data_IF_453634986896
#
_entry.id   IF_453634986896
#
_cell.length_a   1.000
_cell.length_b   1.000
_cell.length_c   1.000
_cell.angle_alpha   90.00
_cell.angle_beta   90.00
_cell.angle_gamma   90.00
#
_symmetry.space_group_name_H-M   'P 1'
#
loop_
_entity.id
_entity.type
_entity.pdbx_description
1 polymer ?
#
# COMPACT_ATOMS: atom_id res chain seq x y z
N UNK A 1 -24.85 92.20 -11.73
CA UNK A 1 -24.73 92.82 -10.50
C UNK A 1 -25.35 91.77 -9.32
N UNK A 2 -24.91 91.03 -8.53
CA UNK A 2 -25.44 90.71 -7.42
C UNK A 2 -27.32 90.40 -6.88
N UNK A 3 -27.41 89.66 -6.18
CA UNK A 3 -28.66 89.58 -4.99
C UNK A 3 -29.75 88.32 -4.97
N UNK A 4 -29.43 87.10 -4.24
CA UNK A 4 -30.46 86.68 -3.52
C UNK A 4 -31.69 86.12 -4.31
N UNK A 5 -32.48 84.98 -4.13
CA UNK A 5 -33.33 84.70 -3.62
C UNK A 5 -34.11 83.25 -2.97
N UNK A 6 -34.60 83.39 -1.64
CA UNK A 6 -35.21 81.73 -1.24
C UNK A 6 -36.45 82.67 -1.48
N UNK A 7 -37.34 82.01 -1.87
CA UNK A 7 -38.95 81.78 -1.24
C UNK A 7 -39.87 79.90 -2.17
N UNK A 8 -40.73 79.35 -1.36
CA UNK A 8 -41.62 78.62 -1.56
C UNK A 8 -42.44 78.66 -2.53
N UNK A 9 -43.75 77.83 -3.08
CA UNK A 9 -44.53 77.56 -3.70
C UNK A 9 -44.63 76.47 -4.17
N UNK A 10 -45.31 75.29 -4.87
CA UNK A 10 -46.64 75.17 -4.07
C UNK A 10 -47.51 73.78 -4.70
N UNK A 11 -47.76 73.45 -4.39
CA UNK A 11 -49.28 72.79 -4.96
C UNK A 11 -49.41 70.97 -6.09
N UNK A 12 -49.31 70.04 -5.34
CA UNK A 12 -50.62 69.40 -5.13
C UNK A 12 -50.93 68.61 -6.46
N UNK A 13 -51.02 67.41 -6.43
CA UNK A 13 -52.06 65.97 -6.81
C UNK A 13 -52.02 65.52 -8.08
N UNK A 14 -51.33 63.97 -8.62
CA UNK A 14 -52.47 63.16 -8.58
C UNK A 14 -51.71 61.81 -9.24
N UNK A 15 -52.34 60.53 -8.83
CA UNK A 15 -51.75 59.25 -9.16
C UNK A 15 -51.15 58.61 -8.98
N UNK A 16 -51.37 57.32 -9.07
CA UNK A 16 -51.02 56.17 -8.66
C UNK A 16 -50.40 54.85 -9.70
N UNK A 17 -49.39 54.73 -9.64
CA UNK A 17 -49.40 52.90 -10.82
C UNK A 17 -47.59 52.82 -10.20
N UNK A 18 -47.99 51.21 -10.35
CA UNK A 18 -46.62 50.47 -9.47
C UNK A 18 -45.35 50.37 -10.18
N UNK A 19 -44.25 49.96 -9.37
CA UNK A 19 -43.24 49.06 -9.52
C UNK A 19 -42.78 48.79 -8.68
N UNK A 20 -42.63 47.37 -7.96
CA UNK A 20 -41.67 46.55 -7.66
C UNK A 20 -40.18 46.90 -6.89
N UNK A 21 -39.88 46.62 -5.58
CA UNK A 21 -38.40 46.84 -5.03
C UNK A 21 -38.25 45.10 -5.92
N UNK A 22 -37.01 44.85 -6.28
CA UNK A 22 -36.15 44.01 -6.55
C UNK A 22 -36.01 42.97 -5.55
N UNK A 23 -36.74 42.62 -5.13
CA UNK A 23 -36.76 40.65 -3.66
C UNK A 23 -35.84 40.17 -4.37
N UNK A 24 -34.58 40.28 -4.23
CA UNK A 24 -33.76 39.22 -4.65
C UNK A 24 -33.87 38.06 -3.47
N UNK A 25 -34.49 37.43 -3.34
CA UNK A 25 -34.73 36.15 -2.05
C UNK A 25 -33.39 35.53 -2.17
N UNK A 26 -32.63 35.21 -1.20
CA UNK A 26 -31.65 34.43 -1.03
C UNK A 26 -31.41 33.24 -1.23
N UNK A 27 -32.93 32.27 -1.66
CA UNK A 27 -32.88 31.17 -1.89
C UNK A 27 -32.43 31.14 -3.46
N UNK A 28 -32.96 31.65 -4.60
CA UNK A 28 -32.83 31.38 -5.72
C UNK A 28 -31.16 31.34 -5.81
N UNK A 29 -30.13 32.13 -5.78
CA UNK A 29 -28.87 32.14 -5.54
C UNK A 29 -28.56 30.62 -5.20
N UNK A 30 -28.35 30.61 -3.98
CA UNK A 30 -28.05 29.27 -3.40
C UNK A 30 -28.97 27.83 -3.81
N UNK A 31 -30.00 27.86 -5.03
CA UNK A 31 -30.48 27.02 -5.97
C UNK A 31 -29.44 26.78 -7.15
N UNK A 32 -28.78 28.07 -7.81
CA UNK A 32 -28.28 27.81 -8.41
C UNK A 32 -26.98 27.44 -8.72
N UNK A 33 -26.43 27.47 -7.34
CA UNK A 33 -24.62 27.42 -6.66
C UNK A 33 -25.46 25.66 -6.66
N UNK A 34 -26.32 25.39 -5.87
CA UNK A 34 -26.86 23.74 -5.94
C UNK A 34 -26.51 22.98 -7.20
N UNK A 35 -27.77 23.58 -7.78
CA UNK A 35 -27.52 23.13 -9.77
C UNK A 35 -26.23 23.03 -9.91
N UNK A 36 -26.17 24.31 -10.09
CA UNK A 36 -24.23 23.92 -10.79
C UNK A 36 -23.02 22.85 -10.24
N UNK A 37 -23.81 22.74 -9.23
CA UNK A 37 -22.63 21.63 -8.00
C UNK A 37 -23.23 20.48 -8.47
N UNK A 38 -24.29 20.59 -8.61
CA UNK A 38 -24.73 18.85 -8.77
C UNK A 38 -24.88 18.60 -10.60
N UNK A 39 -24.70 19.58 -11.09
CA UNK A 39 -24.38 19.40 -12.94
C UNK A 39 -22.72 19.35 -12.57
N UNK A 40 -22.06 19.62 -12.13
CA UNK A 40 -20.37 19.42 -12.62
C UNK A 40 -20.17 18.10 -11.39
N UNK A 41 -21.00 17.89 -10.18
CA UNK A 41 -20.96 16.48 -9.85
C UNK A 41 -21.19 15.24 -10.79
N UNK A 42 -22.47 15.68 -11.51
CA UNK A 42 -22.59 14.96 -12.76
C UNK A 42 -22.07 14.55 -13.40
N UNK A 43 -21.11 15.71 -14.26
CA UNK A 43 -20.35 15.76 -15.31
C UNK A 43 -18.99 15.29 -14.54
N UNK A 44 -18.69 15.06 -13.60
CA UNK A 44 -17.10 14.16 -13.03
C UNK A 44 -18.03 12.93 -12.58
N UNK A 45 -18.78 12.42 -12.26
CA UNK A 45 -19.45 11.27 -12.52
C UNK A 45 -19.77 10.94 -13.83
N UNK A 46 -20.06 11.17 -14.23
CA UNK A 46 -19.81 10.83 -15.92
C UNK A 46 -18.83 10.80 -16.59
N UNK A 47 -18.27 11.60 -16.66
CA UNK A 47 -16.38 11.23 -17.34
C UNK A 47 -15.34 10.62 -16.67
N UNK A 48 -15.71 10.39 -14.94
CA UNK A 48 -15.27 9.30 -13.95
C UNK A 48 -15.08 7.87 -14.12
N UNK A 49 -16.94 7.82 -14.44
CA UNK A 49 -17.57 6.58 -15.10
C UNK A 49 -16.87 5.81 -16.93
N UNK A 50 -16.49 6.99 -17.87
CA UNK A 50 -16.49 6.73 -19.05
C UNK A 50 -14.72 7.01 -19.07
N UNK A 51 -14.09 7.23 -18.34
CA UNK A 51 -12.62 6.55 -18.22
C UNK A 51 -12.31 5.68 -17.70
N UNK A 52 -13.04 5.06 -16.27
CA UNK A 52 -13.00 3.99 -15.97
C UNK A 52 -13.45 2.36 -16.92
N UNK A 53 -14.37 2.98 -17.85
CA UNK A 53 -15.39 2.21 -18.93
C UNK A 53 -14.04 1.79 -20.09
N UNK A 54 -13.09 2.55 -19.47
CA UNK A 54 -11.95 2.27 -21.27
C UNK A 54 -10.77 1.33 -20.70
N UNK A 55 -10.73 0.73 -19.44
CA UNK A 55 -9.84 -0.48 -18.83
C UNK A 55 -10.17 -2.10 -19.00
N UNK A 56 -11.30 -2.15 -19.78
CA UNK A 56 -11.70 -3.44 -19.50
C UNK A 56 -11.80 -4.17 -20.93
N UNK A 57 -10.39 -5.02 -21.27
CA UNK A 57 -10.67 -6.07 -22.07
C UNK A 57 -9.45 -7.07 -22.26
N UNK A 58 -8.15 -7.24 -22.21
CA UNK A 58 -7.35 -7.02 -21.89
C UNK A 58 -5.72 -6.56 -20.98
N UNK A 59 -6.02 -7.21 -19.41
CA UNK A 59 -5.52 -7.06 -18.71
C UNK A 59 -4.62 -8.39 -18.79
N UNK A 60 -2.93 -8.14 -18.99
CA UNK A 60 -2.53 -9.61 -19.30
C UNK A 60 -2.86 -10.59 -18.07
N UNK A 61 -2.67 -10.44 -16.91
CA UNK A 61 -3.08 -11.29 -16.24
C UNK A 61 -4.40 -11.85 -16.19
N UNK A 62 -5.45 -11.33 -16.57
CA UNK A 62 -6.76 -12.43 -16.80
C UNK A 62 -6.47 -12.89 -17.65
N UNK A 63 -6.34 -12.51 -19.15
CA UNK A 63 -5.51 -13.63 -20.17
C UNK A 63 -4.53 -14.79 -19.55
N UNK A 64 -3.43 -14.44 -18.74
CA UNK A 64 -2.63 -15.21 -18.38
C UNK A 64 -3.25 -16.51 -17.31
N UNK A 65 -4.73 -16.16 -16.62
CA UNK A 65 -5.40 -16.99 -15.76
C UNK A 65 -6.60 -17.83 -16.42
N UNK A 66 -7.22 -16.88 -17.34
CA UNK A 66 -7.79 -17.86 -18.62
C UNK A 66 -7.47 -18.80 -19.59
N UNK A 67 -5.83 -18.50 -19.63
CA UNK A 67 -4.93 -19.88 -20.81
C UNK A 67 -4.73 -20.97 -19.50
N UNK A 68 -4.19 -20.56 -18.20
CA UNK A 68 -3.96 -21.44 -16.95
C UNK A 68 -4.80 -22.41 -17.00
N UNK A 69 -6.24 -22.08 -17.02
CA UNK A 69 -7.44 -22.81 -16.77
C UNK A 69 -7.89 -23.60 -17.24
N UNK A 70 -7.34 -23.52 -18.96
CA UNK A 70 -7.74 -24.85 -19.89
C UNK A 70 -6.21 -25.43 -20.07
N UNK A 71 -4.87 -25.06 -19.26
CA UNK A 71 -3.98 -25.59 -19.43
C UNK A 71 -4.09 -27.42 -18.49
N UNK A 72 -2.91 -28.31 -19.12
CA UNK A 72 -2.54 -29.56 -18.25
C UNK A 72 -1.19 -29.19 -18.32
N UNK A 73 -0.58 -30.50 -17.63
CA UNK A 73 0.47 -31.18 -18.12
C UNK A 73 0.60 -32.53 -17.28
N UNK A 74 1.82 -33.26 -18.50
CA UNK A 74 1.60 -34.73 -17.97
C UNK A 74 0.15 -35.58 -18.13
N UNK A 75 -0.95 -34.76 -19.18
CA UNK A 75 -2.19 -35.56 -19.27
C UNK A 75 -2.84 -34.87 -18.45
N UNK A 76 -3.30 -34.35 -17.23
CA UNK A 76 -3.63 -33.98 -16.11
C UNK A 76 -3.90 -32.11 -16.17
N UNK A 77 -5.04 -31.95 -15.91
CA UNK A 77 -5.36 -30.47 -15.88
C UNK A 77 -5.18 -29.91 -14.85
N UNK A 78 -4.97 -28.57 -14.99
CA UNK A 78 -4.21 -27.69 -14.13
C UNK A 78 -5.07 -27.46 -12.46
N UNK A 79 -4.57 -27.12 -11.68
CA UNK A 79 -5.67 -26.71 -10.35
C UNK A 79 -5.88 -25.09 -10.64
N UNK A 80 -7.34 -24.81 -9.81
CA UNK A 80 -7.54 -23.73 -9.81
C UNK A 80 -6.63 -22.51 -9.28
N UNK A 81 -6.33 -21.45 -10.12
CA UNK A 81 -5.10 -21.01 -9.75
C UNK A 81 -4.95 -19.70 -8.41
N UNK A 82 -6.71 -20.06 -8.06
CA UNK A 82 -7.45 -19.65 -6.52
C UNK A 82 -7.26 -20.58 -5.55
N UNK A 83 -6.84 -21.72 -6.15
CA UNK A 83 -6.90 -22.90 -5.14
C UNK A 83 -5.90 -22.71 -3.64
N UNK A 84 -6.16 -23.22 -2.42
CA UNK A 84 -5.19 -22.62 -1.08
C UNK A 84 -3.86 -23.54 -1.43
N UNK A 85 -3.43 -22.59 -0.84
CA UNK A 85 -1.78 -22.69 -0.87
C UNK A 85 -1.13 -24.39 -0.56
N UNK A 86 -1.70 -24.73 0.07
CA UNK A 86 -1.50 -25.91 0.15
C UNK A 86 -1.41 -27.05 -1.03
N UNK A 87 -2.67 -26.73 -1.22
CA UNK A 87 -3.17 -27.41 -2.18
C UNK A 87 -2.21 -27.58 -4.13
N UNK A 88 -1.88 -26.02 -3.85
CA UNK A 88 -0.96 -25.79 -5.09
C UNK A 88 0.47 -26.31 -4.39
N UNK A 89 1.06 -25.83 -3.11
CA UNK A 89 2.24 -26.88 -2.93
C UNK A 89 2.08 -28.42 -3.36
N UNK A 90 1.01 -28.73 -3.10
CA UNK A 90 1.07 -30.54 -3.17
C UNK A 90 1.24 -30.94 -4.67
N UNK A 91 0.17 -29.70 -5.58
CA UNK A 91 0.47 -30.29 -6.71
C UNK A 91 1.96 -30.20 -7.14
N UNK A 92 2.53 -28.75 -7.30
CA UNK A 92 4.15 -28.63 -7.65
C UNK A 92 4.85 -29.87 -6.99
N UNK A 93 5.07 -30.36 -5.90
CA UNK A 93 5.48 -31.10 -5.60
C UNK A 93 5.54 -32.82 -6.23
N UNK A 94 4.03 -33.10 -7.03
CA UNK A 94 3.97 -34.60 -7.87
C UNK A 94 4.64 -33.99 -8.76
N UNK A 95 5.05 -32.81 -9.64
CA UNK A 95 5.63 -32.46 -10.45
C UNK A 95 7.16 -33.23 -10.13
N UNK A 96 7.85 -32.92 -11.54
CA UNK A 96 9.27 -33.46 -11.87
C UNK A 96 10.08 -31.81 -11.80
N UNK A 97 11.16 -32.02 -11.93
CA UNK A 97 11.57 -30.56 -11.89
C UNK A 97 11.26 -29.66 -13.64
N UNK A 98 11.63 -30.77 -14.94
CA UNK A 98 10.99 -30.05 -16.04
C UNK A 98 9.69 -29.78 -15.84
N UNK A 99 9.26 -30.26 -15.37
CA UNK A 99 7.05 -30.16 -15.59
C UNK A 99 7.18 -28.66 -14.77
N UNK A 100 8.04 -28.42 -13.55
CA UNK A 100 7.73 -27.43 -12.94
C UNK A 100 8.51 -25.85 -14.11
N UNK A 101 9.60 -26.57 -14.37
CA UNK A 101 10.41 -25.25 -15.22
C UNK A 101 9.23 -25.32 -16.40
N UNK A 102 8.98 -25.67 -17.11
CA UNK A 102 7.87 -25.84 -18.14
C UNK A 102 6.42 -24.79 -17.88
N UNK A 103 5.81 -25.03 -16.54
CA UNK A 103 4.94 -24.59 -16.05
C UNK A 103 4.79 -23.04 -16.27
N UNK A 104 6.44 -22.60 -15.37
CA UNK A 104 6.97 -21.45 -14.93
C UNK A 104 7.25 -20.44 -17.00
N UNK A 105 7.66 -21.52 -17.43
CA UNK A 105 8.13 -20.93 -18.37
C UNK A 105 7.11 -20.66 -19.66
N UNK A 106 5.94 -20.99 -19.25
CA UNK A 106 4.62 -21.13 -20.47
C UNK A 106 3.36 -20.29 -19.63
N UNK A 107 3.44 -20.44 -18.60
CA UNK A 107 2.47 -19.62 -17.61
C UNK A 107 3.07 -18.82 -16.62
N UNK A 108 4.45 -17.66 -17.00
CA UNK A 108 4.69 -16.88 -16.17
C UNK A 108 4.28 -16.11 -14.79
N UNK A 109 3.41 -15.45 -15.16
CA UNK A 109 2.36 -14.24 -14.58
C UNK A 109 1.10 -15.01 -14.15
N UNK A 110 1.24 -16.23 -13.99
CA UNK A 110 0.51 -17.16 -13.63
C UNK A 110 1.39 -17.74 -12.51
N UNK A 111 2.23 -18.84 -12.64
CA UNK A 111 3.21 -19.27 -11.57
C UNK A 111 4.06 -18.23 -10.20
N UNK A 112 4.41 -17.52 -10.95
CA UNK A 112 4.82 -16.34 -11.01
C UNK A 112 4.43 -16.14 -9.18
N UNK A 113 2.79 -15.95 -9.39
CA UNK A 113 2.08 -14.99 -8.32
C UNK A 113 0.74 -16.48 -7.76
N UNK A 114 1.16 -17.54 -7.79
CA UNK A 114 0.56 -18.55 -7.54
C UNK A 114 1.39 -18.68 -5.70
N UNK A 115 0.73 -18.75 -4.40
CA UNK A 115 0.86 -19.07 -3.60
C UNK A 115 0.96 -20.05 -3.10
N UNK A 116 1.60 -20.80 -3.19
CA UNK A 116 1.92 -22.55 -2.23
C UNK A 116 3.16 -22.75 -3.98
N UNK A 117 3.60 -22.63 -5.00
CA UNK A 117 4.67 -22.42 -6.00
C UNK A 117 5.77 -22.18 -5.14
N UNK A 118 6.58 -23.19 -5.47
CA UNK A 118 8.19 -23.22 -4.81
C UNK A 118 9.12 -21.38 -4.90
N UNK A 119 9.72 -21.33 -4.00
CA UNK A 119 10.00 -19.79 -4.00
C UNK A 119 10.67 -19.54 -5.16
N UNK A 120 12.12 -20.45 -5.46
CA UNK A 120 12.78 -20.45 -6.70
C UNK A 120 12.05 -20.52 -8.03
N UNK A 121 10.82 -21.07 -7.99
CA UNK A 121 10.27 -21.59 -9.10
C UNK A 121 9.29 -20.17 -9.43
N UNK A 122 9.02 -19.19 -8.36
CA UNK A 122 8.43 -18.20 -8.20
C UNK A 122 9.46 -17.20 -8.94
N UNK A 123 10.56 -16.96 -8.43
CA UNK A 123 11.50 -15.98 -9.15
C UNK A 123 11.47 -16.04 -10.05
N UNK A 124 11.78 -17.43 -10.73
CA UNK A 124 12.20 -17.21 -12.70
C UNK A 124 10.96 -17.24 -13.12
N UNK A 125 9.70 -17.56 -12.70
CA UNK A 125 8.59 -17.02 -13.58
C UNK A 125 7.99 -15.51 -13.42
N UNK A 126 8.32 -14.81 -12.13
CA UNK A 126 8.08 -13.18 -12.55
C UNK A 126 9.51 -12.52 -13.33
N UNK A 127 10.59 -13.57 -13.08
CA UNK A 127 11.46 -12.57 -14.05
C UNK A 127 11.27 -13.51 -15.78
N UNK A 128 10.93 -14.03 -15.92
CA UNK A 128 9.89 -14.04 -17.32
C UNK A 128 9.47 -13.30 -17.65
N UNK A 129 7.93 -13.52 -16.31
CA UNK A 129 6.70 -12.38 -16.64
C UNK A 129 7.79 -10.84 -17.03
N UNK A 130 8.13 -10.15 -16.17
CA UNK A 130 8.94 -8.93 -15.98
C UNK A 130 9.24 -8.40 -17.69
N UNK A 131 10.37 -9.89 -18.12
CA UNK A 131 10.73 -9.84 -19.82
C UNK A 131 10.00 -9.27 -20.67
N UNK A 132 8.85 -10.50 -20.30
CA UNK A 132 7.90 -10.64 -21.43
C UNK A 132 7.35 -9.01 -21.46
N UNK A 133 6.58 -8.33 -20.36
CA UNK A 133 6.27 -7.13 -19.98
C UNK A 133 7.13 -6.01 -20.87
N UNK A 134 8.63 -6.37 -20.37
CA UNK A 134 9.59 -5.13 -21.17
C UNK A 134 9.51 -5.05 -22.14
N UNK A 135 9.48 -6.29 -23.41
CA UNK A 135 9.07 -6.19 -24.77
C UNK A 135 7.70 -5.59 -25.16
N UNK A 136 6.94 -5.87 -24.42
CA UNK A 136 5.45 -5.19 -24.64
C UNK A 136 5.57 -3.62 -24.66
N UNK A 137 6.50 -3.02 -23.21
CA UNK A 137 6.23 -1.62 -23.15
C UNK A 137 7.22 -1.22 -23.91
N UNK A 138 8.04 -1.46 -24.44
CA UNK A 138 9.48 -0.97 -25.71
C UNK A 138 8.58 -1.12 -26.97
N UNK A 139 7.44 -2.18 -27.34
CA UNK A 139 7.28 -1.36 -28.44
C UNK A 139 5.70 -0.67 -28.31
N UNK A 140 5.20 -0.56 -26.96
CA UNK A 140 4.17 0.55 -26.64
C UNK A 140 4.61 2.02 -26.87
N UNK A 141 5.80 1.73 -26.15
CA UNK A 141 6.90 3.67 -26.17
C UNK A 141 7.34 3.48 -27.43
N UNK A 142 7.31 3.00 -28.60
CA UNK A 142 7.78 3.26 -30.40
C UNK A 142 6.21 3.46 -31.04
N UNK A 143 4.93 2.91 -30.29
CA UNK A 143 3.75 3.34 -31.15
C UNK A 143 3.38 4.37 -31.38
N UNK A 144 3.24 5.20 -32.64
CA UNK A 144 2.49 6.03 -33.21
C UNK A 144 1.25 6.30 -33.36
N UNK A 145 0.38 5.10 -32.18
CA UNK A 145 -0.61 5.41 -32.73
C UNK A 145 -1.02 5.57 -31.33
N UNK A 146 0.02 5.48 -30.35
CA UNK A 146 -0.45 6.02 -28.56
C UNK A 146 -0.34 7.68 -28.84
N UNK A 147 -0.78 8.12 -27.55
CA UNK A 147 -0.22 9.43 -27.13
C UNK A 147 0.63 9.96 -26.54
N UNK A 148 1.80 11.11 -27.04
CA UNK A 148 2.86 11.12 -26.39
C UNK A 148 2.97 11.05 -24.75
N UNK A 149 2.00 10.85 -24.29
CA UNK A 149 1.55 10.35 -22.42
C UNK A 149 1.87 9.13 -22.53
N UNK A 150 0.75 8.57 -23.40
CA UNK A 150 0.99 6.76 -23.61
C UNK A 150 2.60 6.55 -23.69
N UNK A 151 3.04 7.04 -24.47
CA UNK A 151 4.32 6.33 -24.92
C UNK A 151 5.61 6.94 -23.79
N UNK A 152 5.37 8.03 -23.09
CA UNK A 152 5.86 8.10 -22.33
C UNK A 152 6.08 7.79 -20.77
N UNK A 153 4.54 7.00 -20.53
CA UNK A 153 4.39 6.03 -19.41
C UNK A 153 4.70 5.20 -19.91
N UNK A 154 4.97 4.07 -21.09
CA UNK A 154 5.23 3.00 -21.33
C UNK A 154 7.10 3.28 -21.25
N UNK A 155 8.05 4.13 -21.71
CA UNK A 155 9.12 4.59 -21.46
C UNK A 155 9.82 4.07 -19.92
N UNK A 156 8.41 5.25 -18.78
CA UNK A 156 8.86 4.78 -17.64
C UNK A 156 8.75 3.35 -17.04
N UNK A 157 7.88 2.69 -17.51
CA UNK A 157 7.76 1.22 -17.44
C UNK A 157 8.63 0.58 -17.92
N UNK A 158 9.40 0.27 -18.93
CA UNK A 158 10.06 -0.46 -19.70
C UNK A 158 11.46 -0.13 -18.79
N UNK A 159 11.67 1.44 -18.27
CA UNK A 159 13.28 1.52 -17.62
C UNK A 159 12.97 0.61 -16.40
N UNK A 160 11.72 1.14 -15.55
CA UNK A 160 11.75 0.33 -14.17
C UNK A 160 11.61 -1.01 -14.21
N UNK A 161 10.78 -2.11 -15.58
CA UNK A 161 11.14 -3.06 -15.81
C UNK A 161 12.72 -3.68 -16.19
N UNK A 162 13.41 -2.70 -16.98
CA UNK A 162 14.90 -2.97 -16.93
C UNK A 162 15.68 -2.93 -15.17
N UNK A 163 15.44 -1.95 -14.81
CA UNK A 163 15.99 -2.04 -13.18
C UNK A 163 15.54 -3.28 -12.55
N UNK A 164 14.09 -3.89 -12.34
CA UNK A 164 13.93 -5.20 -11.62
C UNK A 164 14.39 -5.85 -12.32
N UNK A 165 14.79 -6.47 -13.75
CA UNK A 165 15.52 -7.00 -14.08
C UNK A 165 17.13 -7.23 -13.99
N UNK A 166 17.52 -6.28 -12.90
CA UNK A 166 19.35 -6.40 -12.70
C UNK A 166 19.33 -7.72 -11.41
N UNK A 167 20.94 -8.22 -12.06
CA UNK A 167 20.95 -9.31 -11.66
C UNK A 167 21.09 -9.11 -10.02
N UNK A 168 20.76 -10.22 -9.61
CA UNK A 168 20.20 -10.82 -8.02
C UNK A 168 19.33 -10.15 -7.25
N UNK A 169 18.23 -9.44 -7.99
CA UNK A 169 17.03 -9.25 -7.63
C UNK A 169 16.24 -10.59 -7.74
N UNK A 170 15.12 -10.64 -6.66
CA UNK A 170 14.23 -11.63 -6.43
C UNK A 170 12.76 -10.96 -6.19
N UNK A 171 11.95 -11.44 -6.96
CA UNK A 171 10.32 -10.94 -6.98
C UNK A 171 9.37 -12.06 -6.67
N UNK A 172 9.40 -12.00 -5.83
CA UNK A 172 7.27 -13.01 -5.46
C UNK A 172 6.49 -12.52 -5.95
N UNK A 173 6.28 -11.52 -6.39
CA UNK A 173 4.96 -10.88 -7.14
C UNK A 173 5.32 -10.16 -8.13
N UNK A 174 4.54 -10.24 -9.72
CA UNK A 174 4.72 -9.16 -10.65
C UNK A 174 2.89 -9.30 -11.22
N UNK A 175 2.75 -7.99 -11.84
CA UNK A 175 1.51 -7.80 -12.60
C UNK A 175 1.71 -6.74 -12.62
N UNK A 176 1.80 -6.50 -14.47
CA UNK A 176 2.21 -5.32 -15.03
C UNK A 176 0.56 -5.02 -15.38
N UNK A 177 -0.65 -5.43 -15.00
CA UNK A 177 -1.71 -4.90 -15.17
C UNK A 177 -2.11 -3.59 -14.31
N UNK A 178 -2.88 -2.41 -15.21
CA UNK A 178 -2.82 -1.28 -14.51
C UNK A 178 -1.88 -0.49 -13.68
N UNK A 179 -1.56 0.15 -13.06
CA UNK A 179 -1.15 0.63 -12.16
C UNK A 179 0.54 0.07 -11.80
N UNK A 180 -0.14 -1.62 -11.63
CA UNK A 180 0.86 -2.93 -11.76
C UNK A 180 1.34 -2.79 -9.73
N UNK A 181 1.62 -4.04 -9.71
CA UNK A 181 2.33 -4.70 -8.29
C UNK A 181 3.26 -5.30 -8.37
N UNK A 182 4.17 -5.11 -7.63
CA UNK A 182 4.78 -6.29 -7.19
C UNK A 182 5.05 -6.51 -5.62
N UNK A 183 6.31 -7.51 -5.09
CA UNK A 183 6.84 -7.92 -4.02
C UNK A 183 8.35 -8.47 -4.18
N UNK A 184 8.86 -7.68 -3.76
CA UNK A 184 10.49 -7.77 -4.35
C UNK A 184 11.22 -8.48 -2.41
N UNK A 185 12.14 -9.83 -2.76
CA UNK A 185 12.76 -10.38 -1.56
C UNK A 185 14.24 -9.58 -1.64
N UNK A 186 14.65 -9.34 0.37
CA UNK A 186 15.94 -9.49 0.54
C UNK A 186 16.55 -10.97 0.97
N UNK A 187 17.33 -11.24 0.74
CA UNK A 187 17.82 -12.68 1.30
C UNK A 187 17.18 -14.05 0.93
N UNK A 188 17.68 -14.84 1.37
CA UNK A 188 17.03 -16.37 1.18
C UNK A 188 15.71 -16.16 2.09
N UNK A 189 14.47 -16.50 1.68
CA UNK A 189 13.49 -16.87 2.26
C UNK A 189 13.07 -18.07 2.35
N UNK A 190 13.64 -19.09 1.41
CA UNK A 190 13.32 -20.65 1.70
C UNK A 190 14.28 -20.83 2.95
N UNK A 191 15.14 -20.46 3.18
CA UNK A 191 16.67 -20.63 4.75
C UNK A 191 15.95 -19.66 5.69
N UNK A 192 15.56 -18.56 5.61
CA UNK A 192 14.90 -17.27 6.51
C UNK A 192 14.21 -18.14 7.83
N UNK A 193 15.02 -17.91 9.15
CA UNK A 193 14.33 -18.14 10.35
C UNK A 193 13.53 -17.06 10.59
N UNK A 194 13.42 -15.83 10.38
CA UNK A 194 12.26 -14.28 10.27
C UNK A 194 12.34 -13.85 9.68
N UNK A 195 11.32 -13.51 8.89
CA UNK A 195 10.64 -12.44 7.86
C UNK A 195 10.36 -11.31 8.19
N UNK A 196 10.74 -10.20 7.74
CA UNK A 196 10.52 -8.75 7.41
C UNK A 196 9.09 -8.58 6.96
N UNK A 197 8.01 -8.16 6.47
CA UNK A 197 6.97 -7.41 5.20
C UNK A 197 7.19 -6.16 5.38
N UNK A 198 7.44 -5.20 4.45
CA UNK A 198 7.63 -4.25 4.30
C UNK A 198 6.23 -4.02 3.67
N UNK A 199 4.96 -3.47 4.72
CA UNK A 199 3.61 -3.01 4.34
C UNK A 199 3.64 -1.01 3.86
N UNK A 200 3.95 -0.91 2.72
CA UNK A 200 4.25 1.07 2.51
C UNK A 200 2.36 1.38 2.34
N UNK A 201 2.47 2.57 2.45
CA UNK A 201 1.06 3.56 2.35
C UNK A 201 0.60 3.54 1.21
N UNK A 202 0.23 5.59 0.75
CA UNK A 202 -0.73 5.67 -0.70
C UNK A 202 0.89 5.99 -1.34
N UNK A 203 0.18 5.99 -2.76
CA UNK A 203 0.81 6.35 -4.19
C UNK A 203 1.97 4.93 -4.33
N UNK A 204 1.87 3.95 -3.63
CA UNK A 204 2.67 2.74 -4.51
C UNK A 204 2.13 1.85 -5.21
N UNK A 205 2.74 1.84 -6.58
CA UNK A 205 2.70 1.15 -7.19
C UNK A 205 4.04 0.70 -7.84
N UNK A 206 3.81 -0.26 -9.21
CA UNK A 206 5.10 -0.32 -9.91
C UNK A 206 5.74 0.56 -10.09
N UNK A 207 5.84 1.80 -10.66
CA UNK A 207 6.96 3.24 -10.83
C UNK A 207 6.69 3.62 -9.70
N UNK A 208 6.93 3.49 -8.55
CA UNK A 208 7.03 4.12 -7.28
C UNK A 208 7.66 3.30 -6.50
N UNK A 209 7.65 1.98 -6.63
CA UNK A 209 8.44 0.88 -6.24
C UNK A 209 9.83 1.53 -5.16
N UNK A 210 10.63 1.53 -6.16
CA UNK A 210 11.75 2.23 -5.64
C UNK A 210 11.91 3.46 -6.10
N UNK A 211 12.76 4.40 -5.83
CA UNK A 211 13.27 5.74 -6.22
C UNK A 211 14.36 5.95 -6.02
N UNK A 212 15.50 7.23 -6.05
CA UNK A 212 16.37 7.37 -6.31
C UNK A 212 16.51 8.69 -5.22
N UNK A 213 17.59 8.99 -5.07
CA UNK A 213 18.60 10.01 -4.17
C UNK A 213 17.49 10.33 -3.00
N UNK A 214 17.30 11.79 -1.99
CA UNK A 214 17.31 12.01 -1.19
C UNK A 214 15.58 10.77 -0.58
N UNK A 215 14.69 10.70 -1.78
CA UNK A 215 13.91 9.47 -1.28
C UNK A 215 13.85 8.47 -1.44
N UNK A 216 15.09 7.82 -1.86
CA UNK A 216 15.42 6.07 -2.11
C UNK A 216 14.48 5.28 -1.20
N UNK A 217 14.68 5.68 0.44
CA UNK A 217 13.79 5.20 1.61
C UNK A 217 12.54 5.34 2.29
N UNK A 218 11.91 6.10 1.42
CA UNK A 218 10.57 6.42 0.85
C UNK A 218 9.71 5.76 0.28
N UNK A 219 10.80 4.92 -0.39
CA UNK A 219 9.47 3.64 -1.18
C UNK A 219 10.21 2.50 -1.08
N UNK A 220 8.89 1.38 -1.07
CA UNK A 220 9.10 0.28 -0.83
C UNK A 220 10.33 -0.85 -0.86
N UNK A 221 11.00 -0.85 -2.11
CA UNK A 221 12.48 -1.21 -2.40
C UNK A 221 13.51 -0.61 -1.52
N UNK A 222 13.75 0.89 -1.08
CA UNK A 222 14.28 1.15 0.01
C UNK A 222 14.25 1.12 1.00
N UNK A 223 12.79 1.16 1.54
CA UNK A 223 12.94 0.96 2.88
C UNK A 223 13.40 -0.57 3.15
N UNK A 224 12.77 -1.52 2.45
CA UNK A 224 13.04 -3.36 3.24
C UNK A 224 14.91 -3.58 2.84
N UNK A 225 15.80 -2.53 1.79
CA UNK A 225 16.83 -3.13 1.83
C UNK A 225 17.05 -2.29 3.09
N UNK A 226 17.17 -1.32 3.52
CA UNK A 226 17.62 -0.06 4.60
C UNK A 226 17.62 -1.22 5.86
N UNK A 227 15.55 -1.89 5.93
CA UNK A 227 15.49 -2.78 7.09
C UNK A 227 16.57 -4.35 6.95
N UNK A 228 16.78 -4.75 5.21
CA UNK A 228 17.45 -6.09 5.66
C UNK A 228 19.08 -5.65 5.66
N UNK A 229 19.48 -4.99 6.00
CA UNK A 229 21.33 -4.34 6.18
C UNK A 229 20.75 -3.78 7.86
N UNK A 230 19.69 -3.48 8.24
CA UNK A 230 19.49 -3.04 10.01
C UNK A 230 19.43 -4.12 10.69
N UNK A 231 19.28 -5.46 9.76
CA UNK A 231 18.88 -6.77 10.74
C UNK A 231 20.01 -7.32 10.71
N UNK A 232 20.75 -7.66 9.52
CA UNK A 232 22.12 -8.37 9.63
C UNK A 232 22.98 -7.36 10.49
N UNK A 233 22.44 -6.19 11.32
CA UNK A 233 23.74 -5.72 11.82
C UNK A 233 23.02 -6.11 13.11
N UNK A 234 21.63 -5.88 13.67
CA UNK A 234 21.16 -6.20 14.79
C UNK A 234 21.57 -7.88 15.27
N UNK A 235 21.14 -8.66 14.52
CA UNK A 235 21.52 -9.78 14.62
C UNK A 235 22.34 -10.42 13.29
N UNK A 236 23.41 -10.33 13.32
CA UNK A 236 24.44 -11.10 12.77
C UNK A 236 24.17 -12.43 12.20
N UNK A 237 23.45 -13.58 13.41
CA UNK A 237 23.41 -14.96 13.74
C UNK A 237 22.20 -15.18 13.33
N UNK A 238 21.15 -14.74 13.28
CA UNK A 238 20.04 -14.51 12.45
C UNK A 238 19.58 -14.46 10.97
N UNK A 239 18.80 -15.41 10.38
CA UNK A 239 19.09 -15.41 8.40
C UNK A 239 18.09 -15.02 8.74
N UNK A 240 17.82 -13.63 8.52
CA UNK A 240 16.70 -12.25 7.80
C UNK A 240 16.27 -12.92 6.46
N UNK A 241 14.89 -12.52 5.85
CA UNK A 241 15.00 -12.19 4.32
C UNK A 241 13.48 -10.89 4.59
N UNK A 242 13.83 -10.28 3.92
CA UNK A 242 13.13 -8.45 3.89
C UNK A 242 11.84 -8.79 2.76
N UNK A 243 10.81 -8.73 2.56
CA UNK A 243 9.69 -8.45 1.53
C UNK A 243 9.59 -7.05 1.39
N UNK A 244 9.61 -6.31 0.32
CA UNK A 244 9.40 -5.11 -0.54
C UNK A 244 7.80 -5.11 -0.67
N UNK A 245 6.57 -5.25 -0.06
CA UNK A 245 5.36 -5.87 -0.56
C UNK A 245 4.67 -4.32 -0.98
N UNK A 246 4.87 -4.75 -2.27
CA UNK A 246 3.66 -3.29 -3.15
C UNK A 246 2.83 -4.13 -4.01
N UNK A 247 2.54 -5.39 -3.52
CA UNK A 247 1.38 -6.05 -3.90
C UNK A 247 -0.23 -6.27 -3.73
N UNK A 248 -0.31 -4.77 -3.27
CA UNK A 248 -1.95 -4.21 -3.64
C UNK A 248 -2.10 -3.11 -3.94
N UNK A 249 -3.18 -2.68 -4.41
CA UNK A 249 -3.81 -1.46 -4.54
C UNK A 249 -3.72 0.03 -3.52
N UNK A 250 -2.93 0.36 -3.93
CA UNK A 250 -2.40 1.32 -2.95
C UNK A 250 -3.43 2.96 -3.35
N UNK A 251 -4.13 3.86 -2.10
CA UNK A 251 -4.85 4.86 -2.82
C UNK A 251 -4.24 5.78 -3.55
N UNK A 252 -4.40 6.89 -4.44
CA UNK A 252 -3.65 7.97 -4.72
C UNK A 252 -3.84 8.80 -3.81
N UNK A 253 -2.68 9.57 -3.26
CA UNK A 253 -2.80 10.50 -2.70
C UNK A 253 -3.68 10.48 -1.48
N UNK A 254 -4.00 11.54 -0.34
CA UNK A 254 -4.67 11.97 0.57
C UNK A 254 -5.98 12.11 0.78
N UNK A 255 -6.62 11.13 -0.62
CA UNK A 255 -8.71 11.46 -0.78
C UNK A 255 -8.80 10.86 -0.33
N UNK A 256 -10.14 10.74 -0.63
CA UNK A 256 -11.43 9.78 -0.19
C UNK A 256 -11.30 8.80 -0.06
N UNK A 257 -10.67 8.14 -1.32
CA UNK A 257 -10.01 6.33 -1.28
C UNK A 257 -9.09 6.35 -0.32
N UNK A 258 -8.45 7.23 0.41
CA UNK A 258 -6.72 7.37 1.66
C UNK A 258 -7.97 7.25 2.72
N UNK A 259 -9.22 8.10 2.80
CA UNK A 259 -10.10 8.16 4.33
C UNK A 259 -11.04 6.74 4.57
N UNK A 260 -11.15 6.15 3.07
CA UNK A 260 -11.91 5.27 3.16
C UNK A 260 -11.25 3.43 3.75
N UNK A 261 -11.74 2.82 3.82
CA UNK A 261 -11.11 1.31 4.03
C UNK A 261 -11.37 0.76 2.90
N UNK A 262 -12.11 0.63 2.38
CA UNK A 262 -11.94 -0.31 0.99
C UNK A 262 -10.99 -0.52 0.31
N UNK A 263 -9.66 0.08 0.12
CA UNK A 263 -8.38 -0.28 -0.34
C UNK A 263 -7.46 -1.55 0.39
N UNK A 264 -7.57 -0.54 1.53
CA UNK A 264 -7.06 -1.84 2.95
C UNK A 264 -7.79 -3.08 3.26
N UNK A 265 -8.96 -3.41 2.85
CA UNK A 265 -9.38 -4.63 3.14
C UNK A 265 -9.35 -5.39 1.83
N UNK A 266 -9.35 -4.96 0.94
CA UNK A 266 -8.62 -5.90 -0.25
C UNK A 266 -7.51 -5.88 -0.05
N UNK A 267 -6.56 -4.61 0.67
CA UNK A 267 -5.21 -5.22 0.73
C UNK A 267 -4.90 -5.89 1.36
N UNK A 268 -5.65 -6.44 3.16
CA UNK A 268 -5.85 -7.13 3.91
C UNK A 268 -5.95 -8.70 3.59
N UNK A 269 -6.50 -9.06 2.31
CA UNK A 269 -6.62 -10.17 1.72
C UNK A 269 -5.74 -10.77 1.10
N UNK A 270 -4.99 -9.86 0.55
CA UNK A 270 -3.71 -10.12 -0.59
C UNK A 270 -2.37 -10.47 0.59
N UNK A 271 -2.74 -9.67 1.45
CA UNK A 271 -1.51 -9.88 2.77
C UNK A 271 -1.33 -10.99 3.19
N UNK A 272 -2.97 -11.49 3.89
CA UNK A 272 -2.96 -12.65 4.41
C UNK A 272 -2.52 -13.64 3.30
N UNK A 273 -2.91 -13.42 2.09
CA UNK A 273 -2.67 -14.72 1.18
C UNK A 273 -0.89 -14.98 1.32
N UNK A 274 -0.55 -14.04 1.34
CA UNK A 274 0.95 -14.19 1.24
C UNK A 274 1.64 -14.29 2.11
N UNK A 275 1.37 -14.08 3.56
CA UNK A 275 1.94 -14.48 4.52
C UNK A 275 1.36 -15.83 4.90
N UNK A 276 0.34 -16.37 4.74
CA UNK A 276 0.22 -17.62 4.96
C UNK A 276 0.53 -18.48 3.94
N UNK A 277 0.78 -18.26 3.26
CA UNK A 277 1.89 -19.28 1.85
C UNK A 277 3.11 -19.05 1.86
N UNK A 278 3.88 -18.05 3.11
CA UNK A 278 5.43 -18.27 3.44
C UNK A 278 5.66 -19.78 3.46
N UNK A 279 7.01 -20.48 3.33
CA UNK A 279 7.72 -21.50 3.40
C UNK A 279 7.31 -21.77 5.33
N UNK A 280 7.16 -22.86 5.91
CA UNK A 280 7.65 -23.42 6.62
C UNK A 280 6.54 -22.90 7.92
N UNK A 281 7.08 -22.58 9.05
CA UNK A 281 6.28 -21.87 10.14
C UNK A 281 7.09 -20.89 10.34
N UNK A 282 8.23 -20.12 9.74
CA UNK A 282 8.90 -19.05 10.18
C UNK A 282 8.03 -17.58 10.67
N UNK A 283 8.46 -17.36 11.73
CA UNK A 283 7.47 -15.94 12.17
C UNK A 283 7.97 -14.99 11.53
N UNK A 284 6.75 -14.25 11.19
CA UNK A 284 6.52 -12.74 10.42
C UNK A 284 6.07 -11.39 11.13
N UNK A 285 7.34 -10.76 10.78
CA UNK A 285 7.06 -9.01 11.44
C UNK A 285 6.49 -8.67 10.38
N UNK A 286 5.93 -7.50 10.59
CA UNK A 286 5.06 -6.60 9.62
C UNK A 286 5.20 -5.45 10.16
N UNK A 287 6.16 -4.54 8.92
CA UNK A 287 6.39 -3.16 9.36
C UNK A 287 5.44 -2.14 8.19
N UNK A 288 4.73 -1.27 9.21
CA UNK A 288 3.32 -0.88 7.65
C UNK A 288 3.19 0.54 8.38
N UNK A 289 3.69 1.07 7.25
CA UNK A 289 3.94 2.72 7.04
C UNK A 289 2.46 3.38 6.20
N UNK A 290 2.58 4.89 7.23
CA UNK A 290 1.31 5.28 6.29
C UNK A 290 -0.09 4.74 6.31
N UNK A 291 -0.55 4.58 5.27
CA UNK A 291 -1.89 3.99 5.38
C UNK A 291 -1.57 2.24 5.29
N UNK A 292 -0.28 1.78 4.88
CA UNK A 292 -0.11 0.17 5.01
C UNK A 292 -0.35 0.01 6.56
N UNK A 293 -0.44 0.59 7.70
CA UNK A 293 -0.85 0.57 8.74
C UNK A 293 -2.66 0.46 9.35
N UNK A 294 -3.14 1.20 8.08
CA UNK A 294 -4.56 0.68 8.20
C UNK A 294 -4.63 -0.49 7.62
N UNK A 295 -4.29 -0.93 6.27
CA UNK A 295 -4.38 -1.87 5.76
C UNK A 295 -3.84 -3.21 7.11
N UNK A 296 -2.59 -2.86 7.64
CA UNK A 296 -2.37 -4.63 8.94
C UNK A 296 -3.12 -4.06 9.76
N UNK A 297 -3.65 -3.27 10.62
CA UNK A 297 -4.82 -3.13 11.37
C UNK A 297 -6.19 -3.99 11.23
N UNK A 298 -6.71 -3.66 9.44
CA UNK A 298 -7.81 -4.49 9.40
C UNK A 298 -7.11 -5.94 8.68
N UNK A 299 -6.38 -6.35 8.39
CA UNK A 299 -5.98 -7.30 8.25
C UNK A 299 -5.85 -8.31 9.89
N UNK A 300 -5.18 -7.53 10.50
CA UNK A 300 -4.57 -8.11 11.84
C UNK A 300 -5.47 -9.43 12.58
N UNK A 301 -6.70 -8.96 12.66
CA UNK A 301 -7.63 -10.23 13.06
C UNK A 301 -7.55 -11.64 12.32
N UNK A 302 -7.34 -11.67 10.70
CA UNK A 302 -7.40 -13.03 10.14
C UNK A 302 -5.67 -13.18 9.67
N UNK A 303 -4.56 -12.61 10.38
CA UNK A 303 -3.51 -12.97 9.69
C UNK A 303 -3.33 -14.32 10.83
N UNK A 304 -2.32 -14.92 10.41
CA UNK A 304 -1.69 -16.35 10.88
C UNK A 304 -1.02 -16.31 11.69
N UNK A 305 -0.99 -17.15 13.14
CA UNK A 305 -0.04 -17.33 13.98
C UNK A 305 1.05 -17.10 14.23
N UNK A 306 1.92 -17.19 13.07
CA UNK A 306 3.16 -16.87 12.65
C UNK A 306 3.49 -15.56 12.43
N UNK A 307 2.21 -14.74 12.10
CA UNK A 307 2.63 -12.65 12.67
C UNK A 307 2.85 -13.00 14.06
N UNK A 308 4.12 -12.52 14.26
CA UNK A 308 4.37 -12.31 16.26
C UNK A 308 4.52 -10.95 16.28
N UNK A 309 4.32 -9.72 15.62
CA UNK A 309 4.89 -8.75 15.14
C UNK A 309 4.18 -7.82 14.19
N UNK A 310 3.17 -6.82 14.57
CA UNK A 310 2.89 -5.69 13.76
C UNK A 310 3.28 -4.23 14.33
N UNK A 311 4.65 -3.85 13.76
CA UNK A 311 4.89 -2.60 13.79
C UNK A 311 4.52 -1.19 12.82
N UNK A 312 3.90 -0.52 13.31
CA UNK A 312 3.23 0.79 12.81
C UNK A 312 4.09 2.11 12.73
N UNK A 313 4.39 2.64 11.98
CA UNK A 313 5.08 3.65 11.80
C UNK A 313 4.60 5.32 10.93
N UNK A 314 4.25 6.33 11.43
CA UNK A 314 3.21 7.45 10.49
C UNK A 314 2.44 6.94 10.55
N UNK A 315 1.68 6.28 11.21
CA UNK A 315 0.10 5.65 11.77
C UNK A 315 -0.84 7.07 11.58
N UNK A 316 -2.22 6.91 10.48
CA UNK A 316 -3.15 7.63 11.04
C UNK A 316 -4.40 6.98 11.54
N UNK A 317 -3.61 5.72 11.95
CA UNK A 317 -4.99 4.77 12.72
C UNK A 317 -4.91 3.20 11.96
N UNK A 318 -5.52 2.07 12.72
CA UNK A 318 -5.31 0.62 12.50
C UNK A 318 -6.89 0.64 12.52
N UNK A 319 -7.94 1.32 12.08
CA UNK A 319 -9.23 1.37 12.11
C UNK A 319 -9.67 0.34 13.12
N UNK A 320 -9.24 0.81 14.44
CA UNK A 320 -9.46 -0.28 16.30
C UNK A 320 -9.56 1.23 16.91
N UNK A 321 -10.66 1.45 17.80
CA UNK A 321 -10.07 2.06 18.73
C UNK A 321 -9.20 2.06 19.99
N UNK A 322 -9.16 0.25 19.89
CA UNK A 322 -7.65 0.08 20.68
C UNK A 322 -6.95 -1.33 20.31
N UNK A 323 -6.10 -1.81 20.55
CA UNK A 323 -5.20 -2.93 20.32
C UNK A 323 -6.13 -4.06 20.71
N UNK A 324 -6.82 -4.25 21.44
CA UNK A 324 -8.15 -5.38 21.66
C UNK A 324 -8.74 -5.85 20.69
N UNK A 325 -8.81 -4.80 19.98
CA UNK A 325 -9.98 -5.02 19.01
C UNK A 325 -9.40 -5.46 17.57
N UNK A 326 -8.20 -4.92 17.38
CA UNK A 326 -7.20 -5.93 16.40
C UNK A 326 -7.52 -7.36 16.44
N UNK A 327 -7.89 -8.48 17.21
CA UNK A 327 -8.18 -9.24 17.58
C UNK A 327 -6.72 -10.29 17.37
N UNK A 328 -5.99 -9.62 17.39
CA UNK A 328 -4.54 -10.50 17.32
C UNK A 328 -3.80 -11.02 18.22
N UNK A 329 -2.83 -12.01 18.08
CA UNK A 329 -1.85 -12.32 19.19
C UNK A 329 -0.17 -11.77 18.85
N UNK A 330 -0.17 -11.08 17.64
CA UNK A 330 1.23 -10.21 17.58
C UNK A 330 1.11 -9.37 18.53
N UNK A 331 2.62 -8.83 18.69
CA UNK A 331 3.16 -7.69 19.61
C UNK A 331 2.35 -6.39 18.88
N UNK A 332 1.53 -5.34 19.01
CA UNK A 332 1.90 -4.33 18.31
C UNK A 332 2.73 -3.31 18.75
N UNK A 333 3.50 -2.83 17.83
CA UNK A 333 4.42 -1.43 18.12
C UNK A 333 4.21 -0.42 17.30
N UNK A 334 4.11 0.38 18.09
CA UNK A 334 3.73 1.80 17.32
C UNK A 334 4.64 2.80 17.77
N UNK A 335 5.42 3.78 16.76
CA UNK A 335 6.47 4.68 16.72
C UNK A 335 5.90 6.08 15.78
N UNK A 336 6.38 6.99 16.19
CA UNK A 336 6.03 8.63 15.21
C UNK A 336 7.25 9.01 15.97
N UNK A 337 7.88 9.82 14.68
CA UNK A 337 8.77 10.96 14.49
C UNK A 337 7.82 12.19 14.79
N UNK A 338 8.89 13.35 15.71
CA UNK A 338 8.10 14.42 16.62
C UNK A 338 7.87 15.33 15.38
N UNK A 339 7.94 15.44 14.41
CA UNK A 339 7.82 16.52 13.00
C UNK A 339 6.84 15.67 11.66
N UNK A 340 6.40 14.36 12.03
CA UNK A 340 5.30 13.89 11.40
C UNK A 340 4.24 14.41 11.34
N UNK A 341 3.94 15.65 10.23
CA UNK A 341 2.45 15.71 9.52
C UNK A 341 1.24 14.87 10.50
N UNK A 342 1.43 13.58 10.09
CA UNK A 342 0.67 12.64 10.27
C UNK A 342 -0.21 12.70 12.15
N UNK A 343 0.71 13.35 12.43
CA UNK A 343 0.27 14.14 13.91
C UNK A 343 -1.27 15.36 13.79
N UNK A 344 -1.13 15.73 13.13
CA UNK A 344 -2.39 16.58 12.49
C UNK A 344 -3.41 16.09 11.64
N UNK A 345 -3.41 14.93 11.15
CA UNK A 345 -4.22 13.81 11.16
C UNK A 345 -5.34 13.47 12.54
N UNK A 346 -7.05 14.08 12.12
CA UNK A 346 -7.81 13.75 13.21
C UNK A 346 -7.94 12.14 13.14
N UNK A 347 -7.56 11.97 14.27
CA UNK A 347 -7.53 10.43 14.67
C UNK A 347 -9.20 9.36 15.48
N UNK A 348 -9.61 9.73 14.58
CA UNK A 348 -11.36 9.42 14.45
C UNK A 348 -11.81 8.75 13.23
N UNK A 349 -12.98 7.65 13.56
CA UNK A 349 -13.67 7.05 12.42
C UNK A 349 -15.31 6.86 13.01
N UNK A 350 -15.70 8.08 11.66
CA UNK A 350 -17.12 8.41 11.84
C UNK A 350 -17.85 8.41 10.97
N UNK A 351 -19.26 6.93 10.76
CA UNK A 351 -19.75 6.61 9.61
C UNK A 351 -18.56 6.19 8.12
N UNK A 352 -18.21 5.54 8.74
CA UNK A 352 -17.02 4.51 7.88
C UNK A 352 -15.47 5.39 7.46
N UNK A 353 -15.24 6.63 7.65
CA UNK A 353 -14.55 8.20 7.22
C UNK A 353 -13.45 7.85 8.36
N UNK A 354 -12.01 8.18 8.56
CA UNK A 354 -10.88 7.77 8.86
C UNK A 354 -10.53 6.53 9.37
N UNK A 355 -9.68 6.58 10.70
CA UNK A 355 -8.59 5.16 10.36
C UNK A 355 -8.84 4.58 12.63
N UNK A 356 -9.59 5.33 13.14
CA UNK A 356 -9.94 4.75 14.51
C UNK A 356 -8.92 5.60 15.19
N UNK A 357 -8.10 5.23 16.76
CA UNK A 357 -7.57 5.85 17.72
C UNK A 357 -5.84 5.83 16.83
N UNK A 358 -5.45 6.71 17.39
CA UNK A 358 -3.62 6.54 17.11
C UNK A 358 -3.66 5.81 18.11
N UNK A 359 -2.79 4.96 17.32
CA UNK A 359 -1.36 3.71 17.56
C UNK A 359 -0.47 4.42 19.12
N UNK A 360 -0.17 5.38 18.81
CA UNK A 360 0.72 5.85 19.85
C UNK A 360 0.30 6.73 20.66
N UNK A 361 -1.23 6.79 20.94
CA UNK A 361 -1.52 7.44 22.22
C UNK A 361 -1.59 6.11 23.26
N UNK A 362 -1.13 6.46 24.65
CA UNK A 362 -0.74 5.40 25.53
C UNK A 362 -2.60 4.48 25.93
N UNK A 363 -3.66 4.87 25.70
CA UNK A 363 -4.67 4.75 25.56
C UNK A 363 -5.19 3.45 24.78
N UNK A 364 -4.51 3.48 23.21
CA UNK A 364 -4.33 2.64 22.27
C UNK A 364 -3.83 0.98 22.96
N UNK A 365 -3.08 0.95 23.85
CA UNK A 365 -2.60 0.13 24.49
C UNK A 365 -1.51 -0.57 23.43
N UNK A 366 -0.49 -0.16 22.19
CA UNK A 366 0.57 -0.35 21.23
C UNK A 366 1.46 0.28 22.16
N UNK A 367 2.70 -1.46 21.75
CA UNK A 367 3.97 -0.90 22.49
C UNK A 367 4.69 0.52 21.74
N UNK A 368 4.91 1.57 22.44
CA UNK A 368 5.47 2.78 22.27
C UNK A 368 6.92 2.43 21.70
N UNK A 369 7.43 2.38 20.84
CA UNK A 369 8.84 2.08 20.38
C UNK A 369 9.63 3.90 19.94
N UNK A 370 11.04 3.99 20.16
CA UNK A 370 11.23 5.43 19.90
C UNK A 370 11.51 5.51 18.12
N UNK A 371 11.04 6.67 18.13
CA UNK A 371 11.26 6.88 16.49
C UNK A 371 12.62 8.47 16.47
N UNK A 372 13.69 8.60 17.32
CA UNK A 372 14.85 9.48 16.88
C UNK A 372 15.16 9.65 15.97
N UNK A 373 15.65 10.24 15.35
CA UNK A 373 16.72 10.54 13.99
C UNK A 373 15.92 10.81 12.68
N UNK A 374 14.62 10.15 13.01
CA UNK A 374 13.66 9.92 11.67
C UNK A 374 13.34 11.33 11.25
N UNK A 375 13.08 11.97 10.18
CA UNK A 375 12.71 13.23 9.61
C UNK A 375 11.32 13.01 9.16
N UNK A 376 10.77 13.82 9.28
CA UNK A 376 8.97 13.91 8.87
C UNK A 376 8.54 12.14 8.03
N UNK A 377 7.76 12.08 8.25
CA UNK A 377 6.70 10.87 7.63
C UNK A 377 7.34 10.28 6.63
N UNK A 378 8.24 10.56 6.05
CA UNK A 378 8.95 9.30 5.16
C UNK A 378 10.28 9.10 5.36
N UNK A 379 10.68 9.38 6.80
CA UNK A 379 11.93 9.23 7.83
C UNK A 379 12.26 8.07 8.06
N UNK A 380 11.20 7.08 8.96
CA UNK A 380 10.93 6.18 8.91
C UNK A 380 12.29 4.84 9.15
N UNK A 381 12.77 4.59 7.68
CA UNK A 381 13.62 3.51 7.16
C UNK A 381 14.73 4.65 7.00
N UNK A 382 15.29 5.37 7.04
CA UNK A 382 16.71 6.09 6.95
C UNK A 382 17.45 5.55 7.70
N UNK A 383 19.10 4.80 7.22
CA UNK A 383 19.94 4.73 7.87
C UNK A 383 20.02 5.11 9.03
N UNK A 384 20.75 5.04 10.01
CA UNK A 384 20.96 5.39 11.85
C UNK A 384 20.14 6.07 12.45
N UNK A 385 18.59 5.95 11.97
CA UNK A 385 17.79 6.18 13.05
C UNK A 385 17.14 5.00 13.71
N UNK A 386 17.05 5.93 15.00
CA UNK A 386 16.45 4.89 15.78
C UNK A 386 15.06 4.15 15.30
N UNK A 387 14.53 4.93 14.31
CA UNK A 387 13.58 3.76 14.11
C UNK A 387 13.70 2.45 13.35
N UNK A 388 14.55 3.14 12.64
CA UNK A 388 14.83 1.49 11.66
C UNK A 388 16.00 0.49 12.84
N UNK A 389 16.20 1.24 13.85
CA UNK A 389 17.14 0.57 15.09
C UNK A 389 16.32 -0.22 15.12
N UNK A 390 14.98 0.13 16.04
CA UNK A 390 14.11 -0.40 16.74
C UNK A 390 13.55 -1.54 15.44
N UNK A 391 13.25 -1.24 14.37
CA UNK A 391 12.47 -1.71 13.70
C UNK A 391 13.10 -3.15 13.53
N UNK A 392 14.67 -2.96 13.00
CA UNK A 392 15.67 -4.31 12.86
C UNK A 392 15.50 -5.38 14.25
N UNK A 393 15.68 -4.29 15.52
CA UNK A 393 15.55 -5.19 16.62
C UNK A 393 14.47 -6.21 16.51
N UNK A 394 12.86 -5.61 15.99
CA UNK A 394 11.65 -6.35 16.04
C UNK A 394 11.79 -7.38 15.23
N UNK A 395 12.08 -7.20 14.20
CA UNK A 395 12.82 -7.83 13.34
C UNK A 395 13.55 -9.06 13.43
N UNK A 396 14.73 -9.41 14.23
CA UNK A 396 15.59 -10.01 14.66
C UNK A 396 15.07 -11.00 16.02
N UNK A 397 13.80 -10.20 16.54
CA UNK A 397 13.28 -10.61 17.86
C UNK A 397 13.99 -10.50 18.83
N UNK A 398 14.92 -9.31 18.83
CA UNK A 398 16.10 -8.96 19.95
C UNK A 398 15.18 -7.91 20.68
N UNK A 399 14.15 -8.16 21.51
CA UNK A 399 12.84 -7.22 22.17
C UNK A 399 13.64 -6.50 23.02
N UNK A 400 14.59 -6.69 23.75
CA UNK A 400 15.33 -6.04 24.77
C UNK A 400 16.11 -4.87 24.52
N UNK A 401 16.60 -4.82 22.78
CA UNK A 401 17.33 -3.63 22.70
C UNK A 401 16.31 -2.61 22.05
N UNK A 402 15.10 -3.11 21.64
CA UNK A 402 13.94 -1.97 21.24
C UNK A 402 14.29 -0.34 22.08
N UNK A 403 14.64 0.59 21.71
CA UNK A 403 14.58 1.39 22.96
C UNK A 403 12.93 2.22 22.70
N UNK A 404 12.05 2.13 23.85
CA UNK A 404 10.98 2.85 24.01
C UNK A 404 10.66 4.35 24.19
N UNK A 405 9.56 5.00 23.16
CA UNK A 405 9.58 6.10 23.39
C UNK A 405 9.82 6.96 24.53
N UNK A 406 9.04 6.43 25.67
CA UNK A 406 9.48 7.03 27.27
C UNK A 406 9.87 6.07 28.18
N UNK A 407 10.67 6.62 28.90
CA UNK A 407 11.06 5.34 29.80
C UNK A 407 10.17 4.47 31.06
N UNK A 408 8.77 5.40 30.72
CA UNK A 408 7.76 4.87 32.17
C UNK A 408 6.73 3.82 30.57
N UNK A 409 7.00 3.91 29.18
CA UNK A 409 5.92 3.48 28.24
C UNK A 409 5.86 1.68 28.45
N UNK A 410 7.01 1.14 29.19
CA UNK A 410 6.39 -0.56 29.31
C UNK A 410 6.76 -1.18 28.08
N UNK A 411 7.46 -0.59 27.22
CA UNK A 411 7.02 -0.92 25.66
C UNK A 411 7.76 -2.40 25.51
N UNK A 412 8.50 -3.22 26.80
CA UNK A 412 9.17 -4.05 26.75
C UNK A 412 8.01 -5.19 27.40
N UNK A 413 7.26 -4.85 28.14
CA UNK A 413 6.22 -5.68 29.12
C UNK A 413 5.69 -7.17 28.63
N UNK A 414 6.22 -8.14 29.23
CA UNK A 414 4.88 -9.41 28.56
C UNK A 414 5.38 -10.04 27.44
N UNK A 415 6.88 -9.28 27.00
CA UNK A 415 6.97 -10.41 25.24
C UNK A 415 7.50 -11.33 26.22
N UNK A 416 7.06 -12.39 26.10
CA UNK A 416 8.05 -14.10 26.13
C UNK A 416 9.00 -14.14 24.72
N UNK A 417 9.87 -14.76 24.90
CA UNK A 417 11.55 -14.35 24.36
C UNK A 417 12.19 -14.23 24.57
N UNK A 418 12.83 -13.85 25.70
CA UNK A 418 13.81 -13.65 26.31
C UNK A 418 14.60 -15.01 27.30
N UNK A 419 14.91 -16.09 26.44
CA UNK A 419 15.75 -17.27 26.51
C UNK A 419 16.97 -17.61 25.45
N UNK A 420 17.88 -16.46 25.75
CA UNK A 420 19.41 -16.31 25.36
C UNK A 420 20.08 -18.36 25.34
N UNK A 421 19.91 -18.55 24.22
CA UNK A 421 20.68 -19.55 24.02
C UNK A 421 22.45 -18.79 23.80
#
# INVERSE_FOLDING_TARGET
>A
MCVTRFTSSGARLLMWAGVTSFDSSPTLTAWRTLLAIAVVFVMLATTGWTAVRHQSSDEPRTVALASWAKGSIAGRALPPADARPHRLAHFFATLTAGQRVRLADEYPLVVGNLNGAPITLRYRANRLALAQAGTVEEQRAHDTRLSPDGRAEAARRLDRFRSMLAPGRHFLAFDPSGRGHAAEVFGDLDRAERVSVVVPGVDTNLLTLERTGTKTNAAPVGMAKSLYAAERTAGPGVRTAVIAWADYTAPVGIGMDAALGNLAQRGAVRLDALVGALPGRTPVSLFCHSYGSVLCGVAARELPARVTDIAVAGSPGMRADNARELHTRANVWAMRDHDDWIADVPNLEVAGLGHGADPVDPAFGARIAAAGDAIGHSGYFEPGTESLGNFAAIGVGTYGSVTCAQADSGCHEQISGDETV
#
